data_IF_854598611015
#
_entry.id   IF_854598611015
#
_cell.length_a   1.000
_cell.length_b   1.000
_cell.length_c   1.000
_cell.angle_alpha   90.00
_cell.angle_beta   90.00
_cell.angle_gamma   90.00
#
_symmetry.space_group_name_H-M   'P 1'
#
loop_
_entity.id
_entity.type
_entity.pdbx_description
1 polymer ?
#
# COMPACT_ATOMS: atom_id res chain seq x y z
N UNK A 1 -14.07 -13.65 17.04
CA UNK A 1 -14.89 -13.94 17.58
C UNK A 1 -14.66 -13.99 19.17
N UNK A 2 -15.33 -13.51 20.25
CA UNK A 2 -14.87 -13.15 21.36
C UNK A 2 -15.69 -13.62 22.22
N UNK A 3 -15.66 -14.32 23.58
CA UNK A 3 -16.63 -14.85 24.56
C UNK A 3 -17.22 -13.65 25.35
N UNK A 4 -17.11 -12.22 24.67
CA UNK A 4 -17.43 -10.94 25.64
C UNK A 4 -18.78 -11.28 25.86
N UNK A 5 -19.48 -10.56 26.71
CA UNK A 5 -20.83 -10.51 27.18
C UNK A 5 -21.19 -9.60 26.48
N UNK A 6 -20.86 -8.39 26.34
CA UNK A 6 -20.80 -7.33 26.46
C UNK A 6 -19.68 -6.02 25.49
N UNK A 7 -20.06 -5.30 25.35
CA UNK A 7 -18.85 -4.35 24.49
C UNK A 7 -19.23 -3.06 25.02
N UNK A 8 -18.27 -1.96 24.98
CA UNK A 8 -18.19 -0.70 25.62
C UNK A 8 -17.71 0.18 23.41
N UNK A 9 -18.66 1.28 23.33
CA UNK A 9 -17.87 2.06 21.96
C UNK A 9 -18.07 3.55 22.49
N UNK A 10 -17.37 3.87 22.17
CA UNK A 10 -17.07 5.64 21.50
C UNK A 10 -17.25 6.32 20.12
N UNK A 11 -18.32 7.27 19.84
CA UNK A 11 -17.97 8.08 18.79
C UNK A 11 -16.50 8.72 18.54
N UNK A 12 -16.06 8.64 17.86
CA UNK A 12 -15.02 9.46 16.94
C UNK A 12 -15.13 10.27 16.10
N UNK A 13 -14.43 11.56 15.75
CA UNK A 13 -14.07 11.90 14.56
C UNK A 13 -12.44 11.73 13.73
N UNK A 14 -13.30 10.71 12.42
CA UNK A 14 -11.86 10.39 11.35
C UNK A 14 -11.62 11.42 10.34
N UNK A 15 -10.04 12.12 10.22
CA UNK A 15 -9.79 12.50 9.08
C UNK A 15 -9.20 11.62 8.26
N UNK A 16 -9.59 11.25 6.77
CA UNK A 16 -9.19 10.89 5.79
C UNK A 16 -8.93 11.25 4.71
N UNK A 17 -7.59 10.97 4.36
CA UNK A 17 -6.92 11.38 2.92
C UNK A 17 -7.16 10.36 1.87
N UNK A 18 -7.44 11.27 0.82
CA UNK A 18 -7.42 10.79 -0.39
C UNK A 18 -6.84 9.54 -0.84
N UNK A 19 -7.32 8.73 -1.31
CA UNK A 19 -6.21 7.44 -1.58
C UNK A 19 -6.97 6.63 -2.91
N UNK A 20 -5.71 6.75 -4.15
CA UNK A 20 -6.43 6.04 -5.27
C UNK A 20 -5.75 4.39 -5.68
N UNK A 21 -6.36 3.47 -5.76
CA UNK A 21 -5.63 2.70 -6.04
C UNK A 21 -4.35 2.51 -7.41
N UNK A 22 -3.46 2.03 -7.36
CA UNK A 22 -2.69 2.40 -9.29
C UNK A 22 -1.76 1.10 -9.08
N UNK A 23 -1.63 0.74 -10.73
CA UNK A 23 -0.96 -0.38 -11.29
C UNK A 23 0.23 -0.27 -11.63
N UNK A 24 1.50 -0.77 -10.89
CA UNK A 24 3.20 -0.47 -11.22
C UNK A 24 3.74 -2.29 -11.82
N UNK A 25 4.32 -1.60 -13.20
CA UNK A 25 5.10 -2.91 -14.00
C UNK A 25 6.40 -2.78 -12.85
N UNK A 26 6.63 -3.99 -12.58
CA UNK A 26 8.03 -4.04 -11.81
C UNK A 26 8.81 -5.39 -12.73
N UNK A 27 10.03 -5.45 -12.49
CA UNK A 27 11.23 -6.33 -13.19
C UNK A 27 10.61 -7.08 -12.34
N UNK A 28 9.83 -7.82 -11.15
CA UNK A 28 9.42 -9.24 -10.33
C UNK A 28 7.55 -9.04 -10.39
N UNK A 29 7.23 -8.18 -11.49
CA UNK A 29 6.25 -8.91 -11.97
C UNK A 29 4.82 -6.88 -11.71
N UNK A 30 3.28 -7.15 -12.32
CA UNK A 30 3.23 -6.32 -11.86
C UNK A 30 2.32 -6.17 -10.20
N UNK A 31 1.95 -5.11 -9.96
CA UNK A 31 2.22 -4.63 -8.18
C UNK A 31 0.93 -3.65 -8.21
N UNK A 32 0.17 -3.66 -7.01
CA UNK A 32 -0.83 -2.70 -7.00
C UNK A 32 -0.43 -2.02 -5.88
N UNK A 33 -0.48 -0.91 -6.03
CA UNK A 33 -0.13 0.21 -4.90
C UNK A 33 -1.22 1.43 -4.81
N UNK A 34 -0.94 2.15 -3.26
CA UNK A 34 -2.27 3.01 -3.20
C UNK A 34 -1.32 4.31 -3.28
N UNK A 35 -1.83 5.59 -4.27
CA UNK A 35 -1.37 6.95 -4.03
C UNK A 35 -2.31 7.52 -2.93
N UNK A 36 -1.69 8.01 -2.07
CA UNK A 36 -2.01 8.93 -0.66
C UNK A 36 -1.73 10.86 -1.50
N UNK A 37 -2.94 11.15 -1.26
CA UNK A 37 -3.30 12.25 -1.50
C UNK A 37 -3.24 13.29 -0.29
N UNK A 38 -2.48 14.75 -0.06
CA UNK A 38 -3.16 15.65 0.56
C UNK A 38 -3.56 16.57 -0.28
N UNK A 39 -4.99 16.74 -0.23
CA UNK A 39 -5.72 17.36 -1.28
C UNK A 39 -5.18 16.90 -3.05
N UNK A 40 -4.78 17.68 -3.89
CA UNK A 40 -4.36 17.51 -4.92
C UNK A 40 -2.40 17.19 -5.04
N UNK A 41 -2.14 17.40 -4.01
CA UNK A 41 -0.59 16.93 -3.49
C UNK A 41 -0.67 15.67 -3.53
N UNK A 42 0.32 14.83 -4.32
CA UNK A 42 0.43 13.27 -4.12
C UNK A 42 1.80 12.90 -2.94
N UNK A 43 1.51 12.63 -1.30
CA UNK A 43 2.12 12.44 -0.30
C UNK A 43 3.03 11.28 -0.23
N UNK A 44 2.27 10.18 -0.72
CA UNK A 44 2.91 9.36 -0.43
C UNK A 44 2.92 7.70 -1.29
N UNK A 45 3.63 6.38 -1.95
CA UNK A 45 2.88 5.88 -2.26
C UNK A 45 3.06 4.26 -1.70
N UNK A 46 2.69 3.71 -1.58
CA UNK A 46 2.48 2.23 -0.50
C UNK A 46 1.81 1.01 -1.59
N UNK A 47 2.87 -0.02 -1.49
CA UNK A 47 2.52 -1.27 -1.94
C UNK A 47 1.11 -2.09 -1.57
N UNK A 48 0.55 -2.68 -1.85
CA UNK A 48 -0.54 -3.48 -1.22
C UNK A 48 0.17 -4.70 -1.35
N UNK A 49 -0.27 -4.98 1.08
CA UNK A 49 0.33 -6.06 1.31
C UNK A 49 -0.10 -7.07 0.60
N UNK A 50 -1.25 -7.09 -0.33
CA UNK A 50 -1.70 -8.69 -0.61
C UNK A 50 -0.70 -8.78 -1.85
N UNK A 51 -0.88 -7.69 -2.88
CA UNK A 51 0.37 -7.81 -3.88
C UNK A 51 1.04 -8.03 -4.02
N UNK A 52 2.00 -7.77 -2.79
CA UNK A 52 3.47 -8.02 -2.61
C UNK A 52 3.35 -9.64 -2.08
N UNK A 53 2.54 -10.13 -1.41
CA UNK A 53 2.62 -11.41 -0.64
C UNK A 53 2.46 -12.34 -1.96
N UNK A 54 1.31 -12.17 -2.64
CA UNK A 54 1.60 -12.81 -4.34
C UNK A 54 2.81 -12.83 -5.00
N UNK A 55 3.40 -11.55 -5.30
CA UNK A 55 4.36 -11.63 -5.70
C UNK A 55 5.81 -12.77 -4.98
N UNK A 56 5.74 -12.27 -3.80
CA UNK A 56 6.65 -12.36 -2.54
C UNK A 56 6.93 -14.66 -3.17
N UNK A 57 5.49 -15.16 -3.04
CA UNK A 57 5.51 -16.68 -2.99
C UNK A 57 5.44 -16.87 -4.62
N UNK A 58 5.26 -16.14 -5.60
CA UNK A 58 5.39 -16.36 -6.86
C UNK A 58 6.85 -16.87 -7.32
N UNK A 59 7.85 -15.70 -6.82
CA UNK A 59 9.12 -15.29 -6.92
C UNK A 59 10.01 -16.11 -6.16
N UNK A 60 9.87 -16.52 -4.64
CA UNK A 60 10.58 -17.19 -3.46
C UNK A 60 11.39 -15.86 -2.68
N UNK A 61 11.24 -14.82 -3.09
CA UNK A 61 12.03 -13.65 -2.57
C UNK A 61 11.33 -12.86 -1.03
N UNK A 62 11.52 -12.63 -0.39
CA UNK A 62 11.27 -12.15 0.95
C UNK A 62 10.93 -10.91 1.01
N UNK A 63 9.49 -10.76 1.38
CA UNK A 63 8.59 -9.38 1.33
C UNK A 63 9.15 -8.23 1.63
N UNK A 64 10.13 -7.78 2.66
CA UNK A 64 10.63 -6.74 2.64
C UNK A 64 11.08 -5.97 1.17
N UNK A 65 12.26 -7.16 0.47
CA UNK A 65 13.12 -6.91 -1.25
C UNK A 65 11.72 -6.40 -1.76
N UNK A 66 10.72 -7.08 -1.61
CA UNK A 66 9.08 -6.96 -2.55
C UNK A 66 8.58 -5.55 -2.64
N UNK A 67 8.61 -5.27 -1.28
CA UNK A 67 8.28 -3.79 -0.86
C UNK A 67 9.25 -2.77 -1.31
N UNK A 68 10.48 -3.03 -1.08
CA UNK A 68 11.59 -2.01 -1.55
C UNK A 68 11.42 -1.92 -3.35
N UNK A 69 11.61 -2.93 -3.48
CA UNK A 69 11.56 -2.70 -5.65
C UNK A 69 9.79 -2.05 -6.01
N UNK A 70 8.88 -2.26 -5.39
CA UNK A 70 7.95 -2.07 -5.93
C UNK A 70 7.21 -0.44 -5.68
N UNK A 71 8.22 -0.18 -4.33
CA UNK A 71 8.39 1.28 -3.79
C UNK A 71 9.17 2.45 -4.58
N UNK A 72 9.93 1.80 -4.51
CA UNK A 72 11.26 2.36 -5.19
C UNK A 72 10.77 2.75 -6.95
N UNK A 73 10.56 1.43 -7.88
CA UNK A 73 9.52 1.64 -9.21
C UNK A 73 8.27 2.15 -9.37
N UNK A 74 7.60 2.20 -7.99
CA UNK A 74 6.52 3.33 -8.18
C UNK A 74 6.60 4.77 -7.94
N UNK A 75 7.53 4.99 -6.79
CA UNK A 75 7.97 6.59 -6.57
C UNK A 75 8.62 7.12 -7.84
N UNK A 76 9.40 6.39 -8.87
CA UNK A 76 9.64 6.98 -9.93
C UNK A 76 8.28 6.57 -11.16
N UNK A 77 7.28 6.36 -11.07
CA UNK A 77 6.69 6.10 -11.89
C UNK A 77 5.87 6.90 -11.96
N UNK A 78 5.25 7.49 -10.44
CA UNK A 78 4.97 8.62 -10.46
C UNK A 78 5.14 9.80 -10.26
N UNK A 79 6.50 10.21 -10.09
CA UNK A 79 7.29 11.22 -9.74
C UNK A 79 7.16 11.67 -8.28
N UNK A 80 7.52 10.49 -7.91
CA UNK A 80 7.53 11.40 -5.83
C UNK A 80 9.07 11.07 -5.78
N UNK A 81 9.76 11.58 -6.46
CA UNK A 81 11.78 11.38 -6.08
C UNK A 81 11.62 12.64 -5.40
N UNK A 82 12.61 12.47 -4.08
CA UNK A 82 13.04 13.69 -3.61
C UNK A 82 14.50 13.97 -4.82
#
# INVERSE_FOLDING_TARGET
>A
ESSAIGVRMHETRRMKLRREPATVQTDIGEATVKLIYEGEKLLRITPEHTSCQKLAEATGRPLPEIYRVITATANRQFGLEE
#
